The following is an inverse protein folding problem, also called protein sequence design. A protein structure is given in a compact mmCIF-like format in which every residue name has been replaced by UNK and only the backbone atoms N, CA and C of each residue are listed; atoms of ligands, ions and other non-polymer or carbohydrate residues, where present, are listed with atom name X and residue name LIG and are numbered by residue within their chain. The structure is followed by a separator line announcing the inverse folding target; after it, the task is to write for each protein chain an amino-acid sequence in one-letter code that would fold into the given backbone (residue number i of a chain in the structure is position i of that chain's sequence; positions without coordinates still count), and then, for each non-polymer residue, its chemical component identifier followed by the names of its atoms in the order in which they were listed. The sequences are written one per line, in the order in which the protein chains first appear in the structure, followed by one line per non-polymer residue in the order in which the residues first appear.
data_IF_758798540374
#
_entry.id   IF_758798540374
#
_cell.length_a   1.000
_cell.length_b   1.000
_cell.length_c   1.000
_cell.angle_alpha   90.00
_cell.angle_beta   90.00
_cell.angle_gamma   90.00
#
_symmetry.space_group_name_H-M   'P 1'
#
loop_
_entity.id
_entity.type
_entity.pdbx_description
1 polymer ?
#
# COMPACT_ATOMS: atom_id res chain seq x y z
N UNK A 1 -16.79 -23.60 14.43
CA UNK A 1 -15.77 -23.04 13.35
C UNK A 1 -14.59 -22.21 14.58
N UNK A 2 -12.91 -22.81 14.37
CA UNK A 2 -12.52 -22.31 15.11
C UNK A 2 -12.41 -20.55 15.17
N UNK A 3 -12.02 -20.38 16.33
CA UNK A 3 -12.40 -19.03 17.23
C UNK A 3 -10.65 -18.35 17.02
N UNK A 4 -10.74 -17.37 16.45
CA UNK A 4 -9.40 -16.47 16.92
C UNK A 4 -9.58 -15.12 17.63
N UNK A 5 -8.52 -14.99 18.39
CA UNK A 5 -8.74 -13.59 19.56
C UNK A 5 -7.72 -12.84 18.33
N UNK A 6 -8.20 -11.42 18.27
CA UNK A 6 -6.81 -10.67 17.74
C UNK A 6 -7.37 -9.72 18.77
N UNK A 7 -5.91 -8.58 19.00
CA UNK A 7 -5.71 -7.82 19.82
C UNK A 7 -6.23 -6.40 18.83
N UNK A 8 -6.94 -5.13 18.93
CA UNK A 8 -6.99 -4.08 17.93
C UNK A 8 -7.03 -2.78 19.17
N UNK A 9 -6.38 -1.91 18.42
CA UNK A 9 -6.73 -0.83 19.44
C UNK A 9 -8.18 -0.20 19.51
N UNK A 10 -8.30 0.88 20.22
CA UNK A 10 -9.77 1.53 20.93
C UNK A 10 -10.79 1.85 19.52
N UNK A 11 -9.52 2.98 19.27
CA UNK A 11 -9.67 3.59 17.79
C UNK A 11 -10.39 2.56 16.38
N UNK A 12 -9.33 1.46 16.34
CA UNK A 12 -10.20 0.70 15.55
C UNK A 12 -11.57 -0.14 16.25
N UNK A 13 -11.72 -0.59 16.96
CA UNK A 13 -12.77 -0.80 17.72
C UNK A 13 -14.22 -0.08 17.30
N UNK A 14 -13.92 0.91 17.87
CA UNK A 14 -15.48 1.90 18.06
C UNK A 14 -15.15 2.50 16.19
N UNK A 15 -14.40 2.42 15.25
CA UNK A 15 -15.04 2.34 13.76
C UNK A 15 -15.40 1.12 13.14
N UNK A 16 -15.24 -0.42 13.80
CA UNK A 16 -15.89 -1.69 13.93
C UNK A 16 -17.29 -1.29 13.96
N UNK A 17 -17.75 -0.95 15.54
CA UNK A 17 -18.96 -1.15 16.00
C UNK A 17 -19.59 0.33 15.05
N UNK A 18 -19.15 1.30 14.72
CA UNK A 18 -20.43 2.46 14.04
C UNK A 18 -20.66 1.89 12.90
N UNK A 19 -19.58 0.75 12.02
CA UNK A 19 -20.09 -0.21 11.04
C UNK A 19 -21.08 -0.76 11.49
N UNK A 20 -21.39 -1.45 12.03
CA UNK A 20 -22.35 -2.56 12.54
C UNK A 20 -24.07 -1.62 12.57
N UNK A 21 -24.73 -2.42 11.04
CA UNK A 21 -26.38 -1.72 10.89
C UNK A 21 -27.20 -2.23 11.97
N UNK A 22 -26.86 -2.87 12.97
CA UNK A 22 -27.56 -3.70 14.32
C UNK A 22 -26.97 -4.39 15.38
N UNK A 23 -27.16 -4.03 16.26
CA UNK A 23 -26.66 -5.05 17.68
C UNK A 23 -26.51 -6.19 17.45
N UNK A 24 -27.21 -6.97 16.52
CA UNK A 24 -27.69 -8.57 16.20
C UNK A 24 -26.17 -8.72 15.91
N UNK A 25 -25.79 -8.31 14.67
CA UNK A 25 -24.75 -8.52 13.54
C UNK A 25 -23.06 -8.97 14.43
N UNK A 26 -22.77 -9.71 13.72
CA UNK A 26 -21.08 -10.22 14.19
C UNK A 26 -20.61 -9.51 14.35
N UNK A 27 -19.37 -9.03 14.42
CA UNK A 27 -18.08 -8.20 14.62
C UNK A 27 -17.52 -9.13 12.96
N UNK A 28 -17.84 -10.31 13.57
CA UNK A 28 -16.58 -11.28 12.15
C UNK A 28 -16.80 -11.15 11.11
N UNK A 29 -18.37 -10.75 10.81
CA UNK A 29 -18.82 -10.57 9.67
C UNK A 29 -18.73 -9.33 8.88
N UNK A 30 -18.66 -8.04 10.04
CA UNK A 30 -18.59 -6.89 9.24
C UNK A 30 -17.01 -6.93 9.06
N UNK A 31 -16.15 -7.35 9.83
CA UNK A 31 -14.56 -7.47 9.67
C UNK A 31 -14.63 -7.98 8.10
N UNK A 32 -15.34 -9.23 7.97
CA UNK A 32 -14.91 -10.12 6.30
C UNK A 32 -15.55 -9.15 5.32
N UNK A 33 -16.49 -8.61 5.22
CA UNK A 33 -17.12 -7.48 4.94
C UNK A 33 -16.44 -6.57 4.20
N UNK A 34 -16.09 -5.89 5.15
CA UNK A 34 -15.60 -4.25 4.43
C UNK A 34 -13.69 -4.21 4.56
N UNK A 35 -13.30 -5.51 5.74
CA UNK A 35 -11.45 -5.54 5.47
C UNK A 35 -11.48 -7.37 4.63
N UNK A 36 -11.51 -7.26 3.71
CA UNK A 36 -11.25 -8.94 2.46
C UNK A 36 -9.80 -8.88 3.25
N UNK A 37 -9.29 -10.27 2.88
CA UNK A 37 -8.12 -10.72 4.01
C UNK A 37 -7.21 -10.06 2.89
N UNK A 38 -7.27 -10.01 1.65
CA UNK A 38 -6.39 -9.33 0.33
C UNK A 38 -7.17 -8.98 -0.27
N UNK A 39 -7.20 -7.61 -1.18
CA UNK A 39 -7.53 -7.00 -1.63
C UNK A 39 -6.55 -7.11 -3.25
N UNK A 40 -6.45 -8.05 -4.41
CA UNK A 40 -6.09 -7.99 -5.36
C UNK A 40 -5.01 -7.26 -5.48
N UNK A 41 -3.69 -7.58 -6.05
CA UNK A 41 -3.01 -5.99 -6.54
C UNK A 41 -3.29 -5.39 -7.66
N UNK A 42 -3.93 -6.50 -8.72
CA UNK A 42 -5.27 -5.19 -9.73
C UNK A 42 -6.01 -4.45 -9.41
N UNK A 43 -6.33 -4.66 -7.78
CA UNK A 43 -7.59 -4.04 -7.58
C UNK A 43 -7.32 -2.39 -6.59
N UNK A 44 -5.72 -2.61 -6.00
CA UNK A 44 -5.50 -1.93 -5.59
C UNK A 44 -4.60 -0.76 -6.38
N UNK A 45 -4.38 -1.47 -7.59
CA UNK A 45 -3.63 -0.57 -8.20
C UNK A 45 -4.37 0.26 -9.57
N UNK A 46 -6.00 -1.11 -9.50
CA UNK A 46 -6.33 0.02 -10.49
C UNK A 46 -7.67 1.49 -9.54
N UNK A 47 -7.39 1.51 -8.49
CA UNK A 47 -7.91 2.58 -7.44
C UNK A 47 -7.04 3.82 -7.53
N UNK A 48 -5.57 3.30 -7.54
CA UNK A 48 -4.86 4.37 -7.46
C UNK A 48 -4.53 5.04 -9.28
N UNK A 49 -4.90 4.38 -9.49
CA UNK A 49 -5.24 5.00 -11.06
C UNK A 49 -3.66 5.24 -12.65
N UNK A 50 -3.84 5.32 -13.20
CA UNK A 50 -2.32 5.35 -14.26
C UNK A 50 -2.38 7.58 -13.89
N UNK A 51 -0.88 7.47 -13.80
CA UNK A 51 -0.80 9.15 -13.59
C UNK A 51 0.53 9.32 -14.95
N UNK A 52 -0.38 9.37 -15.89
CA UNK A 52 0.85 9.60 -17.12
C UNK A 52 1.98 10.50 -16.71
N UNK A 53 1.54 11.56 -15.77
CA UNK A 53 2.57 12.90 -16.03
C UNK A 53 3.49 12.22 -15.06
N UNK A 54 3.70 11.91 -14.17
CA UNK A 54 4.53 10.74 -13.51
C UNK A 54 5.33 9.81 -13.70
N UNK A 55 4.49 9.29 -14.86
CA UNK A 55 5.37 7.91 -15.56
C UNK A 55 6.23 8.93 -16.51
N UNK A 56 6.23 9.85 -17.02
CA UNK A 56 6.49 10.69 -18.09
C UNK A 56 7.91 11.38 -17.58
N UNK A 57 7.57 12.40 -15.99
CA UNK A 57 8.59 12.41 -15.54
C UNK A 57 9.53 11.53 -14.92
N UNK A 58 9.45 10.22 -14.56
CA UNK A 58 10.12 9.13 -14.15
C UNK A 58 11.09 8.37 -15.67
N UNK A 59 10.41 8.48 -16.65
CA UNK A 59 10.95 8.14 -17.88
C UNK A 59 12.12 9.28 -18.05
N UNK A 60 11.97 10.43 -18.39
CA UNK A 60 12.93 11.72 -18.39
C UNK A 60 13.94 11.74 -17.60
N UNK A 61 13.74 11.50 -16.19
CA UNK A 61 14.74 11.39 -15.38
C UNK A 61 15.74 10.47 -15.58
N UNK A 62 14.98 9.25 -15.97
CA UNK A 62 16.03 8.18 -16.37
C UNK A 62 16.95 8.29 -17.36
N UNK A 63 16.13 8.88 -18.37
CA UNK A 63 16.64 9.06 -19.67
C UNK A 63 18.01 10.37 -19.40
N UNK A 64 17.77 10.95 -18.80
CA UNK A 64 18.85 12.12 -18.60
C UNK A 64 20.22 11.11 -17.67
N UNK A 65 19.87 10.91 -16.27
CA UNK A 65 20.70 9.82 -15.74
C UNK A 65 21.44 9.15 -16.78
N UNK A 66 20.71 8.21 -17.41
CA UNK A 66 21.68 7.47 -18.65
C UNK A 66 22.82 8.13 -19.32
N UNK A 67 22.23 9.68 -19.93
CA UNK A 67 23.10 10.49 -20.82
C UNK A 67 23.97 11.25 -20.08
N UNK A 68 23.63 10.83 -18.61
CA UNK A 68 24.71 11.69 -17.71
C UNK A 68 26.05 11.29 -17.72
N UNK A 69 27.11 12.01 -17.90
CA UNK A 69 28.48 11.16 -17.88
C UNK A 69 28.63 11.22 -16.37
N UNK A 70 28.91 9.93 -16.08
CA UNK A 70 28.97 9.49 -14.00
C UNK A 70 30.46 10.12 -14.44
N UNK A 71 30.75 11.11 -13.14
CA UNK A 71 32.46 11.60 -13.30
C UNK A 71 33.13 10.84 -12.68
N UNK A 72 34.65 10.47 -13.30
CA UNK A 72 35.46 9.45 -13.91
C UNK A 72 36.16 9.90 -12.07
N UNK A 73 35.95 8.85 -11.32
CA UNK A 73 36.83 8.98 -10.34
C UNK A 73 37.81 8.30 -10.04
N UNK A 74 38.95 8.61 -10.04
CA UNK A 74 40.57 8.24 -10.05
C UNK A 74 40.29 7.39 -8.77
N UNK A 75 40.25 6.09 -9.09
CA UNK A 75 40.56 5.38 -7.77
C UNK A 75 42.03 5.25 -7.46
N UNK A 76 43.03 6.45 -7.04
CA UNK A 76 44.20 6.58 -6.85
C UNK A 76 44.35 5.72 -5.15
N UNK A 77 44.23 4.30 -5.17
CA UNK A 77 44.60 3.41 -4.16
C UNK A 77 46.05 4.14 -3.83
N UNK A 78 45.98 4.77 -3.03
CA UNK A 78 47.51 4.80 -2.10
C UNK A 78 48.15 3.26 -1.58
N UNK A 79 48.92 2.39 -2.15
CA UNK A 79 49.24 1.61 -1.69
C UNK A 79 50.94 1.87 -0.84
#
# INVERSE_FOLDING_TARGET
MPTRTICISEEAYEKLKSLKTTEKNSFSDVILKYYPKKRKLSEVLAEIGTNPELADAIEKASRDMRKAETRKVDLDAGA
#
